data_IF_110759519776
#
_entry.id   IF_110759519776
#
_cell.length_a   1.000
_cell.length_b   1.000
_cell.length_c   1.000
_cell.angle_alpha   90.00
_cell.angle_beta   90.00
_cell.angle_gamma   90.00
#
_symmetry.space_group_name_H-M   'P 1'
#
loop_
_entity.id
_entity.type
_entity.pdbx_description
1 polymer ?
#
# COMPACT_ATOMS: atom_id res chain seq x y z
N UNK A 1 4.11 21.90 12.39
CA UNK A 1 4.97 22.24 10.75
C UNK A 1 5.49 23.54 11.04
N UNK A 2 5.37 24.11 11.83
CA UNK A 2 7.13 25.81 11.80
C UNK A 2 7.04 26.20 10.35
N UNK A 3 8.57 26.68 10.51
CA UNK A 3 8.93 26.54 8.98
C UNK A 3 9.69 25.49 8.36
N UNK A 4 9.47 24.31 8.70
CA UNK A 4 9.81 23.25 7.85
C UNK A 4 9.39 22.70 6.84
N UNK A 5 10.05 23.01 5.57
CA UNK A 5 9.72 22.42 4.08
C UNK A 5 8.24 21.52 4.43
N UNK A 6 7.27 21.87 3.37
CA UNK A 6 6.25 20.83 3.01
C UNK A 6 6.37 19.92 1.91
N UNK A 7 7.30 19.05 2.22
CA UNK A 7 7.34 17.93 0.79
C UNK A 7 6.41 17.06 0.03
N UNK A 8 6.61 17.21 -1.11
CA UNK A 8 5.52 16.10 -1.80
C UNK A 8 5.46 14.64 -0.88
N UNK A 9 4.10 14.18 -0.14
CA UNK A 9 4.04 12.82 0.07
C UNK A 9 4.17 11.83 -0.97
N UNK A 10 5.63 11.87 -0.58
CA UNK A 10 5.60 10.84 -2.01
C UNK A 10 7.02 9.56 -0.94
N UNK A 11 7.11 8.19 -1.63
CA UNK A 11 7.33 7.05 -1.00
C UNK A 11 9.01 7.32 -1.46
N UNK A 12 10.00 6.60 -0.48
CA UNK A 12 11.02 6.54 -1.17
C UNK A 12 11.65 5.50 -2.06
N UNK A 13 10.78 4.75 -2.50
CA UNK A 13 10.14 3.71 -3.56
C UNK A 13 10.12 4.21 -4.69
N UNK A 14 9.65 5.58 -5.14
CA UNK A 14 9.10 6.49 -6.20
C UNK A 14 10.71 6.85 -7.28
N UNK A 15 11.07 7.02 -5.95
CA UNK A 15 12.80 7.66 -6.12
C UNK A 15 13.54 6.97 -7.42
N UNK A 16 14.74 7.33 -8.16
CA UNK A 16 15.42 6.48 -8.97
C UNK A 16 15.86 5.69 -8.55
N UNK A 17 16.01 4.29 -8.64
CA UNK A 17 16.52 2.95 -8.38
C UNK A 17 18.43 3.36 -8.88
N UNK A 18 18.17 3.87 -9.90
CA UNK A 18 19.72 3.92 -10.65
C UNK A 18 20.98 4.66 -10.56
N UNK A 19 20.26 6.19 -9.93
CA UNK A 19 21.07 7.38 -10.11
C UNK A 19 21.94 6.39 -8.21
N UNK A 20 23.21 7.25 -8.40
CA UNK A 20 23.82 7.14 -7.32
C UNK A 20 24.04 7.80 -6.36
N UNK A 21 22.51 7.61 -5.32
CA UNK A 21 22.56 8.15 -4.49
C UNK A 21 23.75 8.16 -3.00
N UNK A 22 24.03 9.21 -2.45
CA UNK A 22 24.76 9.30 -1.12
C UNK A 22 24.42 8.37 -0.04
N UNK A 23 23.09 8.32 0.30
CA UNK A 23 22.80 6.47 1.02
C UNK A 23 21.39 5.96 0.06
N UNK A 24 22.11 5.08 -0.12
CA UNK A 24 21.25 3.91 -1.64
C UNK A 24 20.14 3.02 -0.66
N UNK A 25 20.33 2.71 0.33
CA UNK A 25 19.24 2.64 1.01
C UNK A 25 18.22 3.42 0.86
N UNK A 26 18.30 4.37 1.27
CA UNK A 26 17.26 5.51 1.65
C UNK A 26 16.89 6.18 0.44
N UNK A 27 17.76 6.10 -0.73
CA UNK A 27 17.57 7.31 -1.59
C UNK A 27 17.98 8.56 -1.21
N UNK A 28 18.52 8.68 -1.06
CA UNK A 28 18.44 10.10 -0.24
C UNK A 28 20.65 11.01 -0.47
N UNK A 29 19.67 12.12 -0.81
CA UNK A 29 21.54 12.74 -1.29
C UNK A 29 21.39 13.49 0.22
N UNK A 30 22.85 13.93 0.62
CA UNK A 30 23.33 14.69 1.88
C UNK A 30 22.98 16.59 1.30
N UNK A 31 22.21 16.82 2.12
CA UNK A 31 22.04 18.18 2.35
C UNK A 31 20.47 18.47 1.56
N UNK A 32 19.88 17.50 0.69
CA UNK A 32 18.44 17.45 0.90
C UNK A 32 17.68 17.56 1.77
N UNK A 33 16.92 18.70 1.69
CA UNK A 33 15.60 18.39 2.65
C UNK A 33 14.98 17.17 2.71
N UNK A 34 14.76 16.37 4.42
CA UNK A 34 14.08 15.51 4.57
C UNK A 34 12.73 15.77 4.33
N UNK A 35 11.65 14.65 4.52
CA UNK A 35 10.40 14.86 4.51
C UNK A 35 9.82 14.70 5.96
N UNK A 36 8.68 15.29 6.62
CA UNK A 36 8.39 15.39 7.70
C UNK A 36 8.04 13.92 8.09
N UNK A 37 7.30 13.29 7.59
CA UNK A 37 6.68 12.05 7.73
C UNK A 37 7.73 11.23 7.06
N UNK A 38 9.25 11.44 7.29
CA UNK A 38 10.44 10.29 6.29
C UNK A 38 10.15 9.10 6.91
N UNK A 39 10.04 9.11 8.21
CA UNK A 39 9.89 7.64 9.08
C UNK A 39 9.11 6.61 8.48
N UNK A 40 7.21 7.42 7.87
CA UNK A 40 6.42 6.35 7.40
C UNK A 40 7.02 5.97 5.97
N UNK A 41 7.78 7.09 5.36
CA UNK A 41 7.96 6.80 3.86
C UNK A 41 9.20 6.04 3.46
N UNK A 42 10.21 5.78 4.52
CA UNK A 42 11.36 4.71 4.48
C UNK A 42 10.67 3.50 3.67
N UNK A 43 11.82 2.80 2.31
CA UNK A 43 11.25 2.09 1.91
C UNK A 43 10.90 0.31 2.67
N UNK A 44 11.16 0.51 3.08
CA UNK A 44 10.61 -0.49 4.17
C UNK A 44 9.09 -0.46 4.55
N UNK A 45 8.05 0.45 4.23
CA UNK A 45 6.98 0.91 5.11
C UNK A 45 6.04 0.89 4.10
N UNK A 46 5.44 2.40 3.99
CA UNK A 46 3.87 2.79 3.67
C UNK A 46 4.61 3.27 1.91
N UNK A 47 4.09 2.35 0.24
CA UNK A 47 4.27 2.78 -0.49
C UNK A 47 2.98 3.68 -1.38
N UNK A 48 3.70 4.58 -1.72
CA UNK A 48 2.72 5.67 -3.01
C UNK A 48 2.96 5.03 -4.07
N UNK A 49 4.19 4.11 -4.29
CA UNK A 49 4.12 3.82 -5.91
C UNK A 49 2.89 3.35 -6.90
N UNK A 50 2.59 4.03 -7.73
CA UNK A 50 1.29 4.24 -8.28
C UNK A 50 0.98 2.88 -8.99
N UNK A 51 -0.08 2.19 -8.65
CA UNK A 51 -0.33 0.63 -9.07
C UNK A 51 -1.35 0.58 -10.44
N UNK A 52 -0.98 -0.37 -11.14
CA UNK A 52 -1.77 -0.15 -12.21
C UNK A 52 -3.37 -0.05 -12.54
N UNK A 53 -3.49 -0.84 -11.53
CA UNK A 53 -5.50 -0.30 -11.08
C UNK A 53 -6.00 0.62 -10.23
N UNK A 54 -6.70 1.54 -10.39
CA UNK A 54 -7.30 2.64 -9.31
C UNK A 54 -7.22 2.18 -8.41
N UNK A 55 -6.76 2.31 -7.17
CA UNK A 55 -7.21 2.30 -5.71
C UNK A 55 -8.93 1.94 -5.22
N UNK A 56 -9.75 2.77 -6.35
CA UNK A 56 -11.23 2.34 -5.56
C UNK A 56 -11.83 0.99 -6.53
N UNK A 57 -11.51 0.74 -7.70
CA UNK A 57 -11.31 -0.35 -7.79
C UNK A 57 -10.78 -1.07 -7.58
N UNK A 58 -9.57 -1.66 -7.04
CA UNK A 58 -9.46 -2.46 -6.46
C UNK A 58 -9.98 -2.98 -4.91
N UNK A 59 -10.05 -1.72 -4.26
CA UNK A 59 -11.32 -1.94 -3.02
C UNK A 59 -12.85 -2.86 -3.38
N UNK A 60 -13.07 -2.04 -4.48
CA UNK A 60 -14.36 -2.55 -4.44
C UNK A 60 -14.59 -4.28 -4.84
N UNK A 61 -13.36 -4.23 -5.36
CA UNK A 61 -13.66 -5.76 -6.32
C UNK A 61 -13.14 -6.97 -4.90
N UNK A 62 -12.18 -6.39 -4.06
CA UNK A 62 -11.83 -6.86 -2.66
C UNK A 62 -13.17 -7.18 -1.62
N UNK A 63 -14.19 -6.00 -1.72
CA UNK A 63 -14.71 -6.00 -0.98
C UNK A 63 -15.85 -6.97 -1.06
N UNK A 64 -16.40 -6.66 -2.67
CA UNK A 64 -17.47 -7.76 -3.66
C UNK A 64 -17.12 -8.98 -3.25
N UNK A 65 -15.79 -9.56 -3.47
CA UNK A 65 -15.08 -11.27 -3.41
C UNK A 65 -15.50 -11.69 -2.02
N UNK A 66 -14.78 -10.71 -1.02
CA UNK A 66 -14.77 -11.11 0.46
C UNK A 66 -16.41 -11.26 0.44
N UNK A 67 -17.56 -10.37 0.44
CA UNK A 67 -18.49 -10.12 0.65
C UNK A 67 -19.62 -11.72 0.27
N UNK A 68 -19.25 -11.92 -0.93
CA UNK A 68 -19.94 -12.90 -2.01
C UNK A 68 -18.97 -14.14 -1.23
N UNK A 69 -17.97 -14.46 -0.55
CA UNK A 69 -17.67 -15.43 0.10
C UNK A 69 -18.42 -15.69 1.46
N UNK A 70 -18.46 -14.92 2.57
CA UNK A 70 -19.01 -15.17 3.26
C UNK A 70 -20.53 -14.97 3.32
N UNK A 71 -21.54 -14.72 1.78
CA UNK A 71 -22.74 -15.12 2.11
C UNK A 71 -22.77 -16.52 1.51
N UNK A 72 -21.74 -17.12 0.99
CA UNK A 72 -21.77 -18.34 0.64
C UNK A 72 -21.74 -19.37 1.05
N UNK A 73 -20.94 -18.75 2.44
CA UNK A 73 -20.15 -20.03 3.33
C UNK A 73 -21.51 -19.64 4.43
N UNK A 74 -22.24 -18.56 4.46
CA UNK A 74 -23.55 -18.44 5.54
C UNK A 74 -24.26 -19.22 4.42
N UNK A 75 -24.58 -19.45 3.64
CA UNK A 75 -25.35 -20.51 3.16
C UNK A 75 -25.24 -21.75 3.23
N UNK A 76 -23.66 -22.25 2.94
CA UNK A 76 -23.62 -23.41 3.04
C UNK A 76 -23.87 -24.06 4.38
N UNK A 77 -23.80 -23.31 5.49
CA UNK A 77 -24.44 -23.51 6.76
C UNK A 77 -25.84 -23.39 6.85
N UNK A 78 -26.42 -22.91 6.50
CA UNK A 78 -28.04 -23.17 6.34
C UNK A 78 -28.54 -24.37 5.48
N UNK A 79 -27.54 -25.12 4.27
CA UNK A 79 -28.16 -25.82 3.16
C UNK A 79 -26.65 -27.12 3.63
N UNK A 80 -26.43 -27.77 4.77
CA UNK A 80 -25.17 -28.69 4.93
C UNK A 80 -25.40 -29.80 3.94
N UNK A 81 -24.42 -29.95 2.96
CA UNK A 81 -24.14 -31.43 2.55
C UNK A 81 -24.25 -32.30 3.42
N UNK A 82 -25.34 -33.32 3.90
CA UNK A 82 -25.16 -34.50 4.36
C UNK A 82 -24.76 -36.07 3.43
N UNK A 83 -24.08 -37.24 3.75
CA UNK A 83 -24.58 -38.12 3.00
C UNK A 83 -25.59 -39.24 3.48
N UNK A 84 -26.32 -39.86 2.40
CA UNK A 84 -27.41 -40.58 2.07
C UNK A 84 -26.85 -41.75 3.16
N UNK A 85 -27.13 -41.58 4.16
CA UNK A 85 -26.62 -43.19 5.07
C UNK A 85 -28.01 -43.71 5.67
#
# INVERSE_FOLDING_TARGET
>A
YGDYPMLPNKSHHERDPWYQWDQPDMRHNWGEPMHWDFDMYIRNRVDTSPTVVPWHTMRNHFLIFLGTMLIMFGVGEIYPSYRPV
#
